data_IF_229950957701
#
_entry.id   IF_229950957701
#
_cell.length_a   1.000
_cell.length_b   1.000
_cell.length_c   1.000
_cell.angle_alpha   90.00
_cell.angle_beta   90.00
_cell.angle_gamma   90.00
#
_symmetry.space_group_name_H-M   'P 1'
#
loop_
_entity.id
_entity.type
_entity.pdbx_description
1 polymer ?
#
# COMPACT_ATOMS: atom_id res chain seq x y z
N UNK A 1 21.06 -7.61 2.34
CA UNK A 1 20.67 -8.63 3.18
C UNK A 1 21.98 -8.99 4.61
N UNK A 2 21.56 -8.74 5.95
CA UNK A 2 22.55 -9.32 7.02
C UNK A 2 22.76 -11.07 6.60
N UNK A 3 23.86 -11.66 6.05
CA UNK A 3 23.90 -12.74 6.08
C UNK A 3 23.80 -13.15 7.64
N UNK A 4 24.55 -12.93 8.57
CA UNK A 4 24.86 -13.63 10.20
C UNK A 4 23.38 -13.38 10.52
N UNK A 5 22.50 -12.54 10.22
CA UNK A 5 20.68 -12.66 11.14
C UNK A 5 20.33 -13.95 10.67
N UNK A 6 20.48 -14.85 9.61
CA UNK A 6 20.08 -15.81 8.61
C UNK A 6 19.19 -17.13 9.57
N UNK A 7 19.81 -17.06 11.09
CA UNK A 7 19.70 -18.43 11.56
C UNK A 7 17.86 -18.04 12.22
N UNK A 8 18.28 -16.39 12.76
CA UNK A 8 16.91 -15.85 13.34
C UNK A 8 15.94 -15.62 12.35
N UNK A 9 16.11 -15.81 10.84
CA UNK A 9 15.18 -15.24 9.72
C UNK A 9 14.59 -16.63 9.60
N UNK A 10 15.30 -18.18 9.76
CA UNK A 10 14.48 -18.84 9.91
C UNK A 10 13.97 -19.19 10.76
N UNK A 11 13.68 -18.78 12.14
CA UNK A 11 13.11 -19.51 12.87
C UNK A 11 11.70 -18.00 12.70
N UNK A 12 12.21 -17.14 12.17
CA UNK A 12 10.86 -16.73 11.66
C UNK A 12 9.69 -17.02 10.85
N UNK A 13 11.00 -17.46 9.81
CA UNK A 13 10.46 -18.01 8.85
C UNK A 13 9.54 -18.95 8.76
N UNK A 14 9.73 -19.73 9.62
CA UNK A 14 9.18 -21.08 10.48
C UNK A 14 7.97 -20.82 10.84
N UNK A 15 7.68 -19.47 11.84
CA UNK A 15 6.39 -19.27 12.65
C UNK A 15 5.57 -18.66 11.61
N UNK A 16 6.09 -18.11 10.50
CA UNK A 16 5.09 -17.36 9.19
C UNK A 16 4.53 -18.56 8.46
N UNK A 17 5.75 -19.32 8.61
CA UNK A 17 4.78 -20.75 7.43
C UNK A 17 4.07 -21.42 7.92
N UNK A 18 4.20 -21.44 9.94
CA UNK A 18 3.13 -22.48 10.60
C UNK A 18 1.50 -21.61 10.56
N UNK A 19 1.86 -20.19 10.44
CA UNK A 19 0.47 -19.47 10.83
C UNK A 19 0.07 -19.68 9.46
N UNK A 20 0.68 -19.65 8.35
CA UNK A 20 0.03 -19.47 6.34
C UNK A 20 -0.97 -21.20 6.71
N UNK A 21 0.50 -22.28 7.17
CA UNK A 21 -0.19 -23.32 7.12
C UNK A 21 -1.54 -23.85 8.09
N UNK A 22 -1.52 -22.95 8.64
CA UNK A 22 -3.30 -23.08 9.75
C UNK A 22 -4.01 -22.47 9.17
N UNK A 23 -4.07 -21.37 8.13
CA UNK A 23 -5.11 -20.64 7.03
C UNK A 23 -5.29 -22.13 6.02
N UNK A 24 -4.10 -22.33 5.96
CA UNK A 24 -4.25 -23.36 4.09
C UNK A 24 -4.81 -24.29 4.69
N UNK A 25 -5.19 -24.90 5.64
CA UNK A 25 -5.95 -26.12 6.56
C UNK A 25 -7.04 -25.63 6.39
N UNK A 26 -7.46 -24.58 7.09
CA UNK A 26 -8.90 -23.66 7.51
C UNK A 26 -9.03 -23.98 9.24
N UNK A 27 -8.00 -24.06 9.89
CA UNK A 27 -8.07 -23.60 11.01
C UNK A 27 -8.34 -22.77 11.56
N UNK A 28 -7.41 -21.35 10.79
CA UNK A 28 -7.86 -20.18 11.23
C UNK A 28 -8.63 -20.12 10.00
N UNK A 29 -9.89 -19.30 10.44
CA UNK A 29 -11.23 -18.99 9.08
C UNK A 29 -10.81 -17.90 8.65
N UNK A 30 -10.72 -17.72 6.76
CA UNK A 30 -10.82 -16.89 6.34
C UNK A 30 -12.13 -16.15 5.85
N UNK A 31 -13.11 -15.10 6.44
CA UNK A 31 -14.15 -14.34 6.55
C UNK A 31 -14.39 -13.53 4.90
N UNK A 32 -15.15 -14.20 4.38
CA UNK A 32 -16.00 -13.46 3.09
C UNK A 32 -16.62 -12.50 3.24
N UNK A 33 -17.44 -11.13 2.64
CA UNK A 33 -18.08 -10.27 2.82
C UNK A 33 -18.93 -10.65 1.72
N UNK A 34 -19.88 -9.84 1.78
CA UNK A 34 -20.77 -9.58 0.44
C UNK A 34 -20.72 -8.24 -0.74
N UNK A 35 -20.15 -7.27 0.33
CA UNK A 35 -19.46 -5.90 -0.37
C UNK A 35 -18.15 -6.53 -1.12
N UNK A 36 -17.66 -5.85 -2.50
CA UNK A 36 -16.39 -6.12 -2.73
C UNK A 36 -15.68 -5.43 -2.18
N UNK A 37 -14.39 -6.43 -1.91
CA UNK A 37 -13.27 -6.01 -0.44
C UNK A 37 -11.93 -6.11 -1.57
N UNK A 38 -11.19 -5.04 -1.80
CA UNK A 38 -10.47 -4.83 -2.48
C UNK A 38 -8.93 -5.19 -1.42
N UNK A 39 -8.26 -5.40 -1.62
CA UNK A 39 -6.63 -5.61 -0.56
C UNK A 39 -5.69 -4.84 -1.54
N UNK A 40 -4.99 -3.70 -0.90
CA UNK A 40 -3.59 -3.60 -1.41
C UNK A 40 -2.31 -3.59 -0.35
N UNK A 41 -1.65 -4.15 -0.47
CA UNK A 41 -0.45 -4.59 0.15
C UNK A 41 0.77 -4.88 -0.53
N UNK A 42 1.88 -5.37 0.24
CA UNK A 42 3.03 -5.33 -0.09
C UNK A 42 3.26 -6.54 1.35
N UNK A 43 4.90 -7.75 0.64
CA UNK A 43 5.02 -8.48 1.11
C UNK A 43 6.52 -8.61 1.72
N UNK A 44 7.55 -6.93 1.67
CA UNK A 44 8.28 -6.63 1.88
C UNK A 44 8.00 -5.62 3.29
N UNK A 45 8.93 -4.78 4.04
CA UNK A 45 9.13 -3.58 4.94
C UNK A 45 9.46 -2.49 4.25
N UNK A 46 9.16 -1.42 4.06
CA UNK A 46 9.66 -0.28 3.86
C UNK A 46 8.47 0.49 2.43
N UNK A 47 8.50 1.61 1.54
CA UNK A 47 8.00 2.32 0.71
C UNK A 47 8.07 1.69 -0.22
N UNK A 48 6.83 0.74 -0.81
CA UNK A 48 6.60 -0.05 -1.67
C UNK A 48 5.35 0.69 -2.76
N UNK A 49 4.93 1.90 -2.51
CA UNK A 49 4.14 2.60 -2.81
C UNK A 49 2.84 2.41 -2.55
N UNK A 50 2.04 2.34 -1.29
CA UNK A 50 1.20 1.67 -0.97
C UNK A 50 0.22 2.84 -1.08
N UNK A 51 0.58 3.52 -0.61
CA UNK A 51 -0.73 4.81 -0.10
C UNK A 51 -0.74 5.68 -1.52
N UNK A 52 0.47 5.63 -2.26
CA UNK A 52 -0.54 6.37 -3.56
C UNK A 52 -1.19 5.23 -4.87
N UNK A 53 -0.92 4.15 -4.65
CA UNK A 53 -1.79 2.87 -5.16
C UNK A 53 -3.09 3.20 -4.72
N UNK A 54 -3.32 3.14 -3.08
CA UNK A 54 -4.62 3.10 -2.46
C UNK A 54 -5.38 4.46 -3.22
N UNK A 55 -4.47 5.48 -3.24
CA UNK A 55 -5.21 6.73 -3.72
C UNK A 55 -5.48 6.97 -5.10
N UNK A 56 -4.68 6.60 -5.68
CA UNK A 56 -4.93 5.41 -7.36
C UNK A 56 -6.58 5.17 -7.81
N UNK A 57 -6.69 4.03 -6.52
CA UNK A 57 -7.56 2.95 -6.49
C UNK A 57 -9.42 4.09 -6.02
N UNK A 58 -9.18 4.85 -5.02
CA UNK A 58 -9.81 6.00 -4.56
C UNK A 58 -10.57 6.82 -5.89
N UNK A 59 -9.56 7.19 -6.45
CA UNK A 59 -9.66 8.05 -7.68
C UNK A 59 -10.53 7.48 -8.62
N UNK A 60 -10.01 6.12 -8.95
CA UNK A 60 -10.81 5.39 -9.78
C UNK A 60 -11.58 4.82 -9.71
N UNK A 61 -12.45 4.20 -8.13
CA UNK A 61 -13.51 4.00 -7.49
C UNK A 61 -14.66 4.97 -7.59
N UNK A 62 -14.35 6.38 -6.79
CA UNK A 62 -15.18 6.50 -5.93
C UNK A 62 -16.15 7.87 -7.22
N UNK A 63 -15.98 7.91 -8.13
CA UNK A 63 -16.96 8.55 -8.96
C UNK A 63 -18.00 7.81 -9.46
N UNK A 64 -18.01 6.24 -9.68
CA UNK A 64 -19.20 5.25 -9.32
C UNK A 64 -19.60 4.98 -8.10
N UNK A 65 -19.04 4.91 -7.46
CA UNK A 65 -19.02 3.61 -6.18
C UNK A 65 -19.01 4.56 -4.94
N UNK A 66 -19.55 4.14 -3.91
CA UNK A 66 -19.63 5.14 -2.17
C UNK A 66 -18.69 4.03 -1.68
N UNK A 67 -16.93 4.63 -1.63
CA UNK A 67 -15.91 3.78 -1.30
C UNK A 67 -15.34 4.26 0.25
N UNK A 68 -15.31 3.20 0.88
CA UNK A 68 -15.27 3.22 2.07
C UNK A 68 -13.32 2.89 2.16
N UNK A 69 -12.45 3.46 3.01
CA UNK A 69 -10.58 2.59 2.90
C UNK A 69 -11.24 2.11 4.35
N UNK A 70 -10.66 0.57 4.59
CA UNK A 70 -9.99 0.31 6.02
C UNK A 70 -8.59 0.39 6.51
N UNK A 71 -7.37 1.60 6.90
CA UNK A 71 -6.42 0.88 7.40
C UNK A 71 -6.51 0.24 8.64
N UNK A 72 -4.70 -0.03 9.36
CA UNK A 72 -4.90 -0.34 10.56
C UNK A 72 -4.99 0.62 11.27
N UNK A 73 -4.26 1.77 10.96
CA UNK A 73 -3.87 3.19 11.78
C UNK A 73 -2.71 3.11 12.46
N UNK A 74 -1.34 2.78 11.83
CA UNK A 74 -0.19 2.57 12.57
C UNK A 74 0.03 4.26 13.02
N UNK A 75 0.49 3.40 14.39
CA UNK A 75 1.03 4.70 15.38
C UNK A 75 -0.30 5.66 16.40
N UNK A 76 -1.19 4.98 15.77
CA UNK A 76 -2.51 5.61 16.36
C UNK A 76 -2.61 5.81 18.54
N UNK A 77 -2.97 6.35 18.68
CA UNK A 77 -3.32 6.31 19.98
C UNK A 77 -4.63 5.39 20.73
N UNK A 78 -5.78 5.40 19.67
CA UNK A 78 -7.00 5.07 19.83
C UNK A 78 -7.01 3.66 19.51
N UNK A 79 -8.26 3.04 20.16
CA UNK A 79 -8.14 1.74 19.46
C UNK A 79 -9.76 1.34 18.95
N UNK A 80 -9.80 0.18 18.82
CA UNK A 80 -10.81 -0.80 18.10
C UNK A 80 -10.82 0.13 16.89
N UNK A 81 -12.50 0.10 16.47
CA UNK A 81 -12.81 0.98 15.38
C UNK A 81 -12.79 2.62 15.45
N UNK A 82 -12.35 3.37 14.57
CA UNK A 82 -12.72 4.67 14.52
C UNK A 82 -13.12 5.40 12.85
N UNK A 83 -14.21 5.61 13.02
CA UNK A 83 -14.52 6.39 11.44
C UNK A 83 -14.08 7.49 11.57
N UNK A 84 -13.48 8.14 10.38
CA UNK A 84 -12.85 9.73 10.62
C UNK A 84 -13.66 10.68 10.08
N UNK A 85 -13.72 11.33 10.58
CA UNK A 85 -14.45 12.63 10.85
C UNK A 85 -13.81 13.53 10.28
N UNK A 86 -14.39 14.92 9.30
CA UNK A 86 -13.31 16.21 8.71
C UNK A 86 -12.38 16.50 9.85
N UNK A 87 -12.60 16.83 10.95
CA UNK A 87 -11.78 17.34 12.32
C UNK A 87 -10.75 16.42 13.40
N UNK A 88 -11.43 15.26 12.87
CA UNK A 88 -10.38 13.87 13.51
C UNK A 88 -8.86 14.22 13.45
N UNK A 89 -8.33 14.03 14.52
CA UNK A 89 -6.88 14.16 14.61
C UNK A 89 -5.99 13.28 14.13
N UNK A 90 -4.72 13.53 13.70
CA UNK A 90 -3.90 12.33 12.73
C UNK A 90 -3.59 11.64 14.53
N UNK A 91 -3.06 12.30 15.35
CA UNK A 91 -3.04 10.93 16.62
C UNK A 91 -4.05 9.93 16.77
N UNK A 92 -5.52 10.21 16.31
CA UNK A 92 -6.57 8.89 16.59
C UNK A 92 -6.52 8.10 15.52
N UNK A 93 -6.01 8.44 14.11
CA UNK A 93 -6.36 7.81 12.80
C UNK A 93 -5.22 7.45 12.68
N UNK A 94 -3.74 7.78 12.60
CA UNK A 94 -2.45 7.82 11.88
C UNK A 94 -2.61 8.36 10.51
N UNK A 95 -1.02 8.68 10.65
CA UNK A 95 -0.59 9.72 9.27
C UNK A 95 -0.82 9.37 7.79
N UNK A 96 -1.08 8.08 7.34
CA UNK A 96 -1.62 7.80 6.23
C UNK A 96 -3.02 8.20 6.26
N UNK A 97 -3.98 7.63 6.69
CA UNK A 97 -5.33 7.17 7.06
C UNK A 97 -5.76 8.95 7.03
N UNK A 98 -5.07 9.91 7.90
CA UNK A 98 -5.51 11.38 8.11
C UNK A 98 -5.13 12.15 6.39
N UNK A 99 -3.82 11.53 6.16
CA UNK A 99 -3.73 12.32 4.74
C UNK A 99 -4.42 11.76 3.47
N UNK A 100 -5.13 10.45 3.40
CA UNK A 100 -5.99 10.68 2.44
C UNK A 100 -7.73 10.84 2.81
N UNK A 101 -7.85 11.13 4.12
CA UNK A 101 -9.03 11.64 4.38
C UNK A 101 -9.40 12.95 4.03
N UNK A 102 -8.10 13.64 4.57
CA UNK A 102 -7.31 15.25 3.82
C UNK A 102 -8.09 15.16 2.24
N UNK A 103 -7.38 14.47 1.61
CA UNK A 103 -7.63 14.35 -0.30
C UNK A 103 -8.51 14.49 -0.12
N UNK A 104 -9.44 13.13 0.08
CA UNK A 104 -10.42 12.67 -0.21
C UNK A 104 -11.71 12.71 0.72
N UNK A 105 -12.23 14.37 0.87
CA UNK A 105 -13.07 14.39 2.29
C UNK A 105 -14.34 13.38 1.84
N UNK A 106 -14.77 13.24 1.00
CA UNK A 106 -16.27 12.07 0.27
C UNK A 106 -15.97 11.14 0.50
N UNK A 107 -15.25 10.04 1.07
CA UNK A 107 -15.07 8.84 1.16
C UNK A 107 -14.85 8.84 2.37
N UNK A 108 -15.47 7.34 3.23
CA UNK A 108 -15.40 6.91 4.13
C UNK A 108 -14.01 6.25 4.82
N UNK A 109 -12.90 6.87 5.71
CA UNK A 109 -11.87 6.60 5.87
C UNK A 109 -12.33 5.94 7.23
N UNK A 110 -12.31 5.12 7.62
CA UNK A 110 -11.91 4.28 9.08
C UNK A 110 -10.35 3.30 9.14
N UNK A 111 -10.73 3.11 10.41
CA UNK A 111 -9.19 2.60 10.69
C UNK A 111 -9.80 1.41 12.30
N UNK A 112 -9.46 -0.01 12.01
CA UNK A 112 -9.48 -0.75 13.02
C UNK A 112 -8.07 -1.60 13.22
N UNK A 113 -7.95 -2.60 13.77
CA UNK A 113 -6.30 -3.15 13.81
C UNK A 113 -7.10 -4.63 13.15
N UNK A 114 -8.70 -4.82 13.75
CA UNK A 114 -9.38 -5.74 13.49
C UNK A 114 -9.79 -5.65 12.15
N UNK A 115 -9.60 -6.27 10.96
CA UNK A 115 -10.01 -5.82 9.58
C UNK A 115 -11.47 -6.42 9.19
N UNK A 116 -11.62 -7.81 9.98
CA UNK A 116 -13.12 -8.21 10.21
C UNK A 116 -13.89 -7.60 10.50
N UNK A 117 -13.91 -7.36 11.92
CA UNK A 117 -15.13 -5.77 12.44
C UNK A 117 -14.52 -4.64 11.74
N UNK A 118 -13.75 -4.36 11.34
CA UNK A 118 -13.86 -2.80 10.81
C UNK A 118 -14.62 -2.87 9.31
N UNK A 119 -14.70 -4.04 8.86
CA UNK A 119 -15.55 -3.75 7.43
C UNK A 119 -17.00 -4.09 8.24
N UNK A 120 -17.41 -5.26 8.94
CA UNK A 120 -18.44 -5.15 9.71
C UNK A 120 -19.28 -4.07 9.80
N UNK A 121 -18.46 -3.14 10.61
CA UNK A 121 -18.77 -1.59 11.10
C UNK A 121 -19.10 -0.60 10.12
N UNK A 122 -18.30 -1.00 9.11
CA UNK A 122 -18.90 -0.15 7.61
C UNK A 122 -19.86 -0.20 7.02
N UNK A 123 -20.11 -1.97 6.78
CA UNK A 123 -21.17 -2.78 6.36
C UNK A 123 -22.81 -2.34 6.75
N UNK A 124 -22.55 -2.12 8.14
CA UNK A 124 -23.85 -2.52 9.12
C UNK A 124 -24.91 -1.11 8.87
N UNK A 125 -24.49 -0.28 7.14
CA UNK A 125 -25.74 0.68 7.28
C UNK A 125 -26.20 1.88 8.04
N UNK A 126 -25.04 1.87 9.44
CA UNK A 126 -25.49 3.31 10.26
C UNK A 126 -24.28 3.80 10.20
N UNK A 127 -23.16 3.34 10.57
CA UNK A 127 -21.62 4.26 10.46
C UNK A 127 -21.22 4.46 8.97
N UNK A 128 -21.28 3.67 8.00
CA UNK A 128 -21.21 4.60 6.35
C UNK A 128 -21.74 3.90 5.54
N UNK A 129 -23.42 4.53 6.23
CA UNK A 129 -24.13 3.93 4.86
C UNK A 129 -23.91 4.52 3.50
N UNK A 130 -24.51 3.33 2.91
CA UNK A 130 -24.34 3.10 1.22
C UNK A 130 -23.35 2.70 0.70
N UNK A 131 -22.42 2.33 2.08
CA UNK A 131 -20.51 1.62 1.43
C UNK A 131 -20.75 0.99 0.26
N UNK A 132 -20.54 0.64 -0.79
CA UNK A 132 -20.72 -0.11 -2.12
C UNK A 132 -19.21 -0.98 -2.36
N UNK A 133 -18.01 -0.42 -1.85
CA UNK A 133 -16.94 -1.20 -2.12
C UNK A 133 -15.88 -0.84 -0.75
N UNK A 134 -15.00 -1.43 0.13
CA UNK A 134 -13.98 -1.69 0.96
C UNK A 134 -12.55 -1.28 0.47
N UNK A 135 -11.57 -0.56 0.15
CA UNK A 135 -10.36 -0.97 0.14
C UNK A 135 -9.74 -0.84 1.46
N UNK A 136 -8.67 -1.96 1.89
CA UNK A 136 -7.55 -2.43 2.75
C UNK A 136 -6.75 -2.02 2.58
N UNK A 137 -6.30 -0.97 3.28
CA UNK A 137 -4.59 -0.26 3.37
C UNK A 137 -3.93 -1.04 4.51
N UNK A 138 -2.79 -1.58 3.54
CA UNK A 138 -1.32 -2.76 4.26
C UNK A 138 -2.13 -4.04 4.88
N UNK A 139 -3.32 -4.56 3.68
CA UNK A 139 -3.71 -5.72 4.47
C UNK A 139 -3.07 -6.88 4.17
N UNK A 140 -1.99 -7.29 3.06
CA UNK A 140 -1.65 -8.45 2.52
C UNK A 140 -1.58 -9.40 3.18
N UNK A 141 -0.92 -9.44 4.76
CA UNK A 141 -0.60 -10.47 5.72
C UNK A 141 -1.85 -10.66 6.70
N UNK A 142 -3.26 -9.79 6.40
CA UNK A 142 -4.21 -9.91 7.58
C UNK A 142 -5.10 -11.48 6.75
N UNK A 143 -4.66 -12.79 6.73
CA UNK A 143 -5.50 -13.75 6.56
C UNK A 143 -6.81 -13.69 6.53
N UNK A 144 -6.75 -13.42 7.56
CA UNK A 144 -8.82 -13.39 8.38
C UNK A 144 -9.80 -12.63 7.42
N UNK A 145 -9.47 -11.54 6.94
CA UNK A 145 -10.44 -11.30 5.59
C UNK A 145 -9.87 -12.16 4.12
N UNK A 146 -10.68 -12.88 3.45
CA UNK A 146 -10.58 -12.91 2.32
C UNK A 146 -11.19 -11.91 1.00
N UNK A 147 -10.20 -10.90 1.03
CA UNK A 147 -10.55 -9.71 0.07
C UNK A 147 -11.13 -10.83 -1.33
N UNK A 148 -11.90 -10.00 -2.10
CA UNK A 148 -12.50 -10.68 -3.64
C UNK A 148 -11.39 -10.14 -4.46
N UNK A 149 -10.80 -8.80 -4.32
CA UNK A 149 -9.21 -8.76 -5.59
C UNK A 149 -8.60 -8.40 -4.21
N UNK A 150 -7.12 -8.87 -4.63
CA UNK A 150 -5.63 -8.52 -4.14
C UNK A 150 -5.07 -8.32 -4.76
N UNK A 151 -4.22 -7.15 -4.34
CA UNK A 151 -3.13 -6.57 -5.17
C UNK A 151 -1.97 -6.56 -4.23
N UNK A 152 -1.02 -7.06 -4.98
CA UNK A 152 0.51 -7.17 -4.16
C UNK A 152 1.10 -6.13 -4.98
N UNK A 153 1.96 -5.45 -4.40
CA UNK A 153 2.63 -4.39 -4.50
C UNK A 153 4.60 -4.71 -4.60
N UNK A 154 5.20 -4.55 -5.68
CA UNK A 154 6.23 -5.55 -5.53
C UNK A 154 7.21 -3.95 -5.68
N UNK A 155 8.40 -3.71 -4.99
CA UNK A 155 9.15 -2.43 -5.37
C UNK A 155 10.50 -3.16 -6.53
N UNK A 156 10.29 -2.34 -8.00
CA UNK A 156 11.01 -2.81 -9.38
C UNK A 156 12.91 -2.93 -8.64
N UNK A 157 13.17 -1.79 -7.43
CA UNK A 157 14.22 -1.41 -7.14
C UNK A 157 14.73 -2.85 -5.95
N UNK A 158 13.81 -3.80 -5.75
CA UNK A 158 14.12 -4.61 -4.97
C UNK A 158 12.99 -6.13 -5.06
N UNK A 159 12.99 -6.69 -6.18
CA UNK A 159 12.22 -7.85 -6.40
C UNK A 159 12.34 -8.61 -5.43
N UNK A 160 11.09 -9.29 -4.95
CA UNK A 160 11.07 -10.56 -3.72
C UNK A 160 11.98 -11.62 -3.78
N UNK A 161 12.17 -12.02 -5.00
CA UNK A 161 13.10 -12.94 -5.36
C UNK A 161 14.33 -12.97 -4.99
N UNK A 162 15.08 -11.78 -5.18
CA UNK A 162 16.59 -11.35 -4.25
C UNK A 162 16.38 -11.08 -2.84
N UNK A 163 15.42 -11.24 -2.11
CA UNK A 163 15.17 -11.02 -1.15
C UNK A 163 15.08 -11.89 0.35
N UNK A 164 15.70 -11.73 1.51
CA UNK A 164 15.51 -12.44 2.50
C UNK A 164 14.31 -12.16 3.27
N UNK A 165 13.94 -13.47 4.13
CA UNK A 165 12.94 -12.86 5.63
C UNK A 165 13.55 -12.09 6.66
N UNK A 166 12.64 -11.41 7.09
CA UNK A 166 13.09 -10.69 8.22
C UNK A 166 13.98 -11.32 9.45
N UNK A 167 15.01 -10.93 10.16
CA UNK A 167 15.63 -9.39 10.18
C UNK A 167 16.45 -9.76 9.36
N UNK A 168 16.74 -10.67 8.59
CA UNK A 168 18.39 -10.30 7.46
C UNK A 168 17.92 -9.86 6.42
N UNK A 169 16.73 -9.78 5.63
CA UNK A 169 16.20 -8.99 4.57
C UNK A 169 14.87 -8.65 4.72
N UNK A 170 14.31 -8.21 4.23
CA UNK A 170 12.94 -7.50 4.22
C UNK A 170 12.25 -7.58 4.21
N UNK A 171 11.79 -9.01 4.02
CA UNK A 171 10.65 -9.89 3.95
C UNK A 171 10.02 -10.38 5.38
N UNK A 172 7.93 -9.72 4.90
CA UNK A 172 7.74 -10.09 5.89
C UNK A 172 7.10 -11.39 6.00
N UNK A 173 6.90 -12.17 4.69
CA UNK A 173 6.34 -13.37 4.41
C UNK A 173 7.19 -14.18 3.39
N UNK A 174 7.10 -15.69 2.61
CA UNK A 174 8.05 -16.01 2.11
C UNK A 174 7.66 -15.60 0.66
N UNK A 175 8.40 -15.67 -0.27
CA UNK A 175 8.13 -14.78 -1.49
C UNK A 175 6.71 -15.78 -2.41
N UNK A 176 6.72 -16.64 -1.89
CA UNK A 176 5.22 -17.93 -2.18
C UNK A 176 3.94 -16.99 -1.85
N UNK A 177 4.02 -16.00 -0.64
CA UNK A 177 2.66 -15.53 -0.74
C UNK A 177 2.28 -14.97 -1.40
N UNK A 178 2.95 -14.31 -2.23
CA UNK A 178 2.37 -13.75 -3.69
C UNK A 178 1.73 -14.85 -4.54
N UNK A 179 1.24 -15.67 -4.31
CA UNK A 179 0.33 -16.68 -5.02
C UNK A 179 -0.97 -16.44 -4.65
N UNK A 180 -1.14 -15.70 -3.20
CA UNK A 180 -2.85 -14.81 -2.70
C UNK A 180 -2.93 -13.64 -3.97
N UNK A 181 -2.02 -13.30 -4.15
CA UNK A 181 -1.95 -12.00 -5.04
C UNK A 181 -2.85 -12.91 -6.21
N UNK A 182 -4.39 -11.36 -7.10
CA UNK A 182 -4.67 -11.30 -7.92
C UNK A 182 -4.10 -10.74 -8.86
N UNK A 183 -3.83 -9.51 -8.72
CA UNK A 183 -3.34 -8.41 -9.79
C UNK A 183 -1.65 -8.31 -8.92
N UNK A 184 -0.48 -8.26 -9.73
CA UNK A 184 0.54 -8.02 -9.11
C UNK A 184 1.43 -6.56 -9.79
N UNK A 185 1.75 -5.92 -9.08
CA UNK A 185 2.05 -4.44 -9.62
C UNK A 185 3.77 -4.31 -9.45
N UNK A 186 4.58 -4.10 -10.24
CA UNK A 186 5.92 -3.74 -10.36
C UNK A 186 5.90 -2.36 -10.11
N UNK A 187 6.21 -1.66 -8.70
CA UNK A 187 6.49 -0.08 -8.49
C UNK A 187 7.69 0.58 -8.56
N UNK A 188 7.25 2.08 -9.01
CA UNK A 188 8.36 2.83 -9.42
C UNK A 188 9.59 2.44 -10.38
N UNK A 189 8.88 1.60 -11.53
CA UNK A 189 9.38 1.75 -12.68
C UNK A 189 10.54 2.44 -13.12
N UNK A 190 11.29 2.79 -13.58
CA UNK A 190 12.29 3.96 -14.69
C UNK A 190 10.88 4.20 -15.90
N UNK A 191 11.13 5.30 -16.15
CA UNK A 191 10.04 5.56 -17.48
C UNK A 191 10.17 5.12 -18.82
N UNK A 192 11.81 4.76 -18.73
CA UNK A 192 12.00 3.89 -19.97
C UNK A 192 12.33 2.48 -19.96
N UNK A 193 11.95 1.96 -19.19
CA UNK A 193 12.03 -0.03 -18.69
C UNK A 193 11.23 -0.36 -20.46
N UNK A 194 12.47 -0.58 -20.61
CA UNK A 194 12.71 -1.87 -21.67
C UNK A 194 11.68 -3.03 -22.10
N UNK A 195 10.84 -3.47 -23.15
CA UNK A 195 10.11 -5.05 -23.28
C UNK A 195 11.07 -5.87 -23.20
N UNK A 196 12.17 -5.59 -23.10
CA UNK A 196 13.46 -6.95 -22.61
C UNK A 196 13.15 -7.40 -21.09
N UNK A 197 13.37 -5.53 -20.14
CA UNK A 197 13.48 -5.89 -18.74
C UNK A 197 11.96 -6.14 -18.44
N UNK A 198 10.84 -5.84 -19.01
CA UNK A 198 9.27 -6.35 -18.58
C UNK A 198 9.69 -7.82 -19.14
N UNK A 199 9.95 -8.60 -19.68
CA UNK A 199 10.20 -10.36 -20.07
C UNK A 199 10.97 -10.83 -18.70
N UNK A 200 11.68 -10.12 -18.75
CA UNK A 200 13.08 -10.74 -17.31
C UNK A 200 12.76 -10.75 -16.03
N UNK A 201 11.30 -9.58 -15.57
CA UNK A 201 10.57 -9.44 -14.77
C UNK A 201 9.29 -10.49 -14.15
N UNK A 202 8.92 -10.59 -15.59
CA UNK A 202 7.72 -11.74 -15.74
C UNK A 202 8.24 -12.66 -15.11
N UNK A 203 9.35 -13.12 -16.00
CA UNK A 203 9.91 -14.63 -15.89
C UNK A 203 10.67 -14.53 -14.33
N UNK A 204 11.03 -13.71 -13.64
CA UNK A 204 11.99 -13.40 -12.69
C UNK A 204 10.45 -13.77 -10.90
N UNK A 205 9.77 -13.28 -11.65
CA UNK A 205 8.05 -13.25 -10.98
C UNK A 205 7.66 -14.23 -10.78
N UNK A 206 7.79 -15.49 -11.94
CA UNK A 206 6.80 -16.63 -11.54
C UNK A 206 5.36 -16.60 -11.52
N UNK A 207 5.24 -15.87 -12.13
CA UNK A 207 3.56 -15.81 -11.77
C UNK A 207 2.92 -16.41 -12.72
N UNK A 208 1.57 -16.97 -11.62
CA UNK A 208 -0.06 -17.97 -12.00
C UNK A 208 -0.09 -17.20 -13.11
N UNK A 209 -0.78 -18.22 -14.40
CA UNK A 209 -1.59 -17.74 -15.43
C UNK A 209 -2.99 -17.05 -14.25
N UNK A 210 -3.49 -17.31 -13.79
CA UNK A 210 -4.61 -16.31 -12.78
C UNK A 210 -3.88 -14.62 -12.95
N UNK A 211 -3.04 -14.20 -12.77
CA UNK A 211 -2.42 -13.44 -11.90
C UNK A 211 -1.97 -12.15 -13.42
N UNK A 212 -2.46 -11.24 -13.07
CA UNK A 212 -2.16 -9.82 -13.57
C UNK A 212 -0.53 -9.43 -13.61
N UNK A 213 -0.17 -8.69 -14.30
CA UNK A 213 1.29 -8.06 -13.88
C UNK A 213 0.99 -6.71 -14.69
N UNK A 214 1.21 -5.57 -13.93
CA UNK A 214 1.50 -4.44 -14.35
C UNK A 214 2.65 -3.48 -14.07
N UNK A 215 3.12 -2.66 -14.52
CA UNK A 215 3.98 -2.06 -14.25
C UNK A 215 3.35 -0.34 -14.03
N UNK A 216 4.15 0.11 -13.05
CA UNK A 216 4.18 1.31 -12.61
C UNK A 216 5.04 2.53 -12.79
N UNK A 217 5.47 3.72 -12.78
CA UNK A 217 6.34 4.60 -12.29
C UNK A 217 5.68 6.05 -12.02
N UNK A 218 7.12 6.44 -11.40
CA UNK A 218 6.54 7.75 -10.34
C UNK A 218 6.20 8.87 -11.62
N UNK A 219 4.81 9.99 -11.72
CA UNK A 219 4.47 10.98 -12.25
C UNK A 219 4.70 12.00 -10.94
N UNK A 220 5.47 12.97 -11.03
CA UNK A 220 5.27 14.21 -10.54
C UNK A 220 4.33 15.21 -11.03
N UNK A 221 3.13 15.64 -10.21
CA UNK A 221 2.26 16.17 -11.06
C UNK A 221 2.55 17.57 -10.43
N UNK A 222 1.91 19.02 -10.24
CA UNK A 222 1.88 20.08 -10.50
C UNK A 222 2.42 20.21 -8.55
N UNK A 223 3.68 21.08 -8.35
CA UNK A 223 3.17 22.17 -6.95
C UNK A 223 2.16 22.39 -6.06
N UNK A 224 1.77 22.26 -5.54
CA UNK A 224 0.78 23.15 -5.02
C UNK A 224 1.24 24.07 -3.52
N UNK A 225 0.80 25.07 -3.46
CA UNK A 225 1.20 25.34 -1.71
C UNK A 225 0.37 24.68 -1.03
N UNK A 226 1.33 24.33 0.09
CA UNK A 226 0.63 23.87 1.45
C UNK A 226 -0.10 24.99 2.48
N UNK A 227 -0.17 26.00 2.57
CA UNK A 227 -0.77 27.45 2.61
C UNK A 227 -1.85 27.23 1.67
N UNK A 228 -3.17 27.88 2.52
CA UNK A 228 -4.13 27.87 1.32
C UNK A 228 -4.05 29.09 0.31
N UNK A 229 -2.98 29.80 0.54
CA UNK A 229 -2.63 31.27 -0.22
C UNK A 229 -1.83 31.11 -1.13
N UNK A 230 -2.21 30.91 -2.68
CA UNK A 230 -0.91 30.49 -3.41
C UNK A 230 -1.32 29.46 -4.84
N UNK A 231 -1.29 29.50 -5.99
CA UNK A 231 -1.46 28.76 -7.00
C UNK A 231 -0.61 27.55 -7.28
N UNK A 232 -1.42 26.76 -7.94
CA UNK A 232 -0.54 25.70 -8.06
C UNK A 232 0.48 26.15 -9.27
N UNK A 233 1.64 24.96 -9.00
CA UNK A 233 2.92 25.82 -10.14
C UNK A 233 3.84 24.07 -10.35
N UNK A 234 3.93 24.05 -11.97
CA UNK A 234 4.51 23.16 -12.72
C UNK A 234 6.13 23.12 -12.05
N UNK A 235 6.06 21.67 -11.80
CA UNK A 235 7.97 21.36 -11.74
C UNK A 235 8.54 22.32 -12.76
N UNK A 236 8.42 21.96 -14.28
CA UNK A 236 8.81 22.49 -15.38
C UNK A 236 9.00 24.02 -15.44
N UNK A 237 8.69 24.55 -14.44
CA UNK A 237 8.45 25.87 -14.19
C UNK A 237 9.45 26.68 -13.30
N UNK A 238 10.03 26.10 -12.64
CA UNK A 238 11.25 26.29 -11.60
C UNK A 238 11.98 27.00 -12.07
N UNK A 239 12.53 28.28 -11.69
CA UNK A 239 13.62 28.91 -12.84
C UNK A 239 15.08 28.41 -12.13
N UNK A 240 15.67 28.01 -13.10
CA UNK A 240 17.02 27.66 -12.80
C UNK A 240 17.99 27.49 -11.56
N UNK A 241 17.59 29.24 -11.52
CA UNK A 241 18.52 29.90 -10.29
C UNK A 241 17.91 29.56 -8.93
N UNK A 242 16.39 29.14 -8.55
CA UNK A 242 15.74 28.79 -7.27
C UNK A 242 16.97 27.66 -6.64
N UNK A 243 16.94 28.23 -5.56
CA UNK A 243 17.36 27.45 -3.86
C UNK A 243 16.18 26.73 -3.48
N UNK A 244 16.12 25.62 -3.78
CA UNK A 244 15.11 24.31 -3.82
C UNK A 244 15.76 24.07 -2.19
N UNK A 245 14.87 24.14 -1.31
CA UNK A 245 15.01 23.31 -0.10
C UNK A 245 14.04 22.34 0.16
N UNK A 246 14.75 21.14 0.18
CA UNK A 246 13.81 19.57 0.36
C UNK A 246 13.61 19.04 1.73
N UNK A 247 12.45 19.14 1.88
CA UNK A 247 12.16 18.36 3.10
C UNK A 247 11.24 17.11 3.59
N UNK A 248 11.60 16.21 3.39
CA UNK A 248 11.00 14.82 3.35
C UNK A 248 10.86 13.65 4.15
N UNK A 249 10.11 13.04 4.46
CA UNK A 249 10.10 11.99 5.49
C UNK A 249 9.91 10.74 4.33
N UNK A 250 10.04 10.51 3.46
CA UNK A 250 10.41 9.61 3.00
C UNK A 250 11.30 8.04 3.35
N UNK A 251 11.14 7.14 2.93
CA UNK A 251 12.07 6.24 3.46
C UNK A 251 13.56 6.01 2.45
N UNK A 252 13.44 6.69 0.98
CA UNK A 252 14.49 6.48 0.38
C UNK A 252 14.34 7.98 -0.62
N UNK A 253 15.12 9.26 -0.07
CA UNK A 253 14.57 10.44 -1.01
C UNK A 253 15.19 10.44 -2.32
N UNK A 254 16.59 9.77 -2.58
CA UNK A 254 17.71 9.47 -3.40
C UNK A 254 17.09 9.93 -5.10
N UNK A 255 16.21 8.83 -5.09
CA UNK A 255 15.49 8.74 -6.72
C UNK A 255 14.66 10.34 -6.40
N UNK A 256 14.01 10.55 -5.59
CA UNK A 256 13.16 12.31 -5.26
C UNK A 256 14.18 13.30 -5.98
N UNK A 257 15.17 13.16 -5.40
CA UNK A 257 16.61 14.44 -5.22
C UNK A 257 16.99 13.92 -6.70
N UNK A 258 17.31 13.08 -7.39
CA UNK A 258 17.81 12.75 -8.48
C UNK A 258 16.82 13.06 -9.60
N UNK A 259 15.44 12.91 -9.57
CA UNK A 259 14.25 13.79 -10.16
C UNK A 259 14.05 14.80 -10.54
N UNK A 260 14.66 15.57 -9.25
CA UNK A 260 14.23 17.10 -9.33
C UNK A 260 15.38 17.79 -9.53
N UNK A 261 16.63 17.30 -9.49
CA UNK A 261 17.77 17.73 -10.02
C UNK A 261 18.19 18.48 -11.50
N UNK A 262 17.61 17.99 -12.74
CA UNK A 262 17.38 18.95 -13.67
C UNK A 262 16.33 20.22 -13.42
N UNK A 263 15.78 20.35 -12.40
CA UNK A 263 14.78 21.76 -12.36
C UNK A 263 15.82 22.31 -11.06
N UNK A 264 17.03 22.08 -10.79
CA UNK A 264 18.42 23.28 -10.21
C UNK A 264 19.47 23.32 -10.55
#
# INVERSE_FOLDING_TARGET
IHKWLYPVSWLYGAGVWIRNRLFDWGIYKEKSFDIPVISVGNITVGGTGKTPHTEYLIKLLKPNYKVAVLSRGYKRKSKGFVLAQPNTPVNIIGDEPFQMKQKFPDIYMAVDRDRCHGIEELCNGYTAPGTEVVILDDAFQHRYVKPGMNILLVDYHRPICEDALLPAGRMREPEKGKNRAHIVIITKCPKDITPMDVRVLRKQMGLYPYQQLYFTTLNYGKLYPITRQGKEYPIANIHKDAHILLVTGIASPAKLIHDLSPYN
#
